data_IF_042375434867
#
_entry.id   IF_042375434867
#
_cell.length_a   1.000
_cell.length_b   1.000
_cell.length_c   1.000
_cell.angle_alpha   90.00
_cell.angle_beta   90.00
_cell.angle_gamma   90.00
#
_symmetry.space_group_name_H-M   'P 1'
#
loop_
_entity.id
_entity.type
_entity.pdbx_description
1 polymer ?
#
# COMPACT_ATOMS: atom_id res chain seq x y z
N UNK A 1 -3.34 9.35 8.21
CA UNK A 1 -3.72 9.48 6.58
C UNK A 1 -4.13 7.87 6.45
N UNK A 2 -5.08 7.63 5.31
CA UNK A 2 -5.44 5.69 4.65
C UNK A 2 -4.13 5.68 4.34
N UNK A 3 -4.19 4.23 4.73
CA UNK A 3 -3.35 2.53 3.75
C UNK A 3 -5.20 2.46 3.13
N UNK A 4 -5.24 1.03 3.13
CA UNK A 4 -5.93 -0.07 2.21
C UNK A 4 -7.52 -0.05 3.46
N UNK A 5 -8.18 -0.65 3.10
CA UNK A 5 -9.76 -1.07 3.80
C UNK A 5 -10.01 -2.19 3.01
N UNK A 6 -10.97 -3.13 3.49
CA UNK A 6 -11.93 -4.02 3.31
C UNK A 6 -13.03 -4.45 3.74
N UNK A 7 -14.24 -4.04 2.84
CA UNK A 7 -15.77 -4.13 3.48
C UNK A 7 -15.18 -5.97 4.02
N UNK A 8 -16.33 -6.38 4.96
CA UNK A 8 -16.79 -7.55 5.27
C UNK A 8 -18.47 -7.62 5.79
N UNK A 9 -19.20 -8.28 4.98
CA UNK A 9 -20.57 -7.83 5.29
C UNK A 9 -20.31 -6.71 5.58
N UNK A 10 -21.20 -6.05 6.47
CA UNK A 10 -21.41 -4.41 7.12
C UNK A 10 -20.85 -4.13 7.60
N UNK A 11 -19.85 -4.70 7.97
CA UNK A 11 -18.35 -4.26 8.24
C UNK A 11 -17.53 -3.52 7.64
N UNK A 12 -16.45 -2.15 7.28
CA UNK A 12 -15.59 -1.62 6.98
C UNK A 12 -14.28 -1.81 7.79
N UNK A 13 -13.63 -2.41 7.42
CA UNK A 13 -11.86 -2.25 8.26
C UNK A 13 -11.06 -0.90 6.94
N UNK A 14 -10.92 -0.45 7.91
CA UNK A 14 -9.65 0.94 7.26
C UNK A 14 -8.35 1.12 8.42
N UNK A 15 -7.43 0.97 7.48
CA UNK A 15 -5.90 1.02 8.09
C UNK A 15 -5.71 2.48 7.86
N UNK A 16 -4.87 2.55 8.71
CA UNK A 16 -4.70 4.26 9.25
C UNK A 16 -3.41 4.23 9.79
N UNK A 17 -2.65 5.25 8.77
CA UNK A 17 -1.19 6.20 9.74
C UNK A 17 -1.24 7.07 10.42
N UNK A 18 -0.34 7.14 11.44
CA UNK A 18 -0.47 8.04 12.07
C UNK A 18 0.66 9.23 12.31
N UNK A 19 0.41 10.17 11.54
CA UNK A 19 1.75 11.08 10.74
C UNK A 19 1.43 12.37 11.63
N UNK A 20 3.17 12.48 11.99
CA UNK A 20 3.03 13.69 12.96
C UNK A 20 4.26 14.58 12.46
N UNK A 21 4.14 16.00 11.71
CA UNK A 21 5.04 16.47 11.51
C UNK A 21 6.62 16.53 12.12
N UNK A 22 7.70 16.37 11.34
CA UNK A 22 8.87 16.25 11.65
C UNK A 22 9.61 17.88 12.57
N UNK A 23 8.79 18.79 11.83
CA UNK A 23 9.58 20.11 11.88
C UNK A 23 10.79 20.25 10.73
N UNK A 24 10.95 19.42 10.00
CA UNK A 24 11.91 19.15 8.81
C UNK A 24 11.14 20.12 7.86
N UNK A 25 12.32 21.35 6.93
CA UNK A 25 11.77 21.62 5.86
C UNK A 25 11.47 20.94 4.72
N UNK A 26 10.21 21.60 3.43
CA UNK A 26 10.43 20.47 2.48
C UNK A 26 9.52 19.37 2.42
N UNK A 27 8.86 18.95 1.64
CA UNK A 27 7.79 17.70 0.88
C UNK A 27 7.62 17.00 1.96
N UNK A 28 8.51 16.09 2.67
CA UNK A 28 8.81 15.25 3.41
C UNK A 28 8.89 15.16 4.73
N UNK A 29 8.37 16.35 5.10
CA UNK A 29 8.52 16.77 6.88
C UNK A 29 7.54 16.59 7.87
N UNK A 30 7.40 15.18 7.56
CA UNK A 30 6.37 14.32 8.39
C UNK A 30 7.04 12.74 8.65
N UNK A 31 6.73 11.85 9.68
CA UNK A 31 7.01 10.67 9.85
C UNK A 31 5.89 10.00 10.59
N UNK A 32 5.43 8.71 10.11
CA UNK A 32 4.88 7.74 10.82
C UNK A 32 5.40 7.99 12.51
N UNK A 33 3.99 8.08 13.70
CA UNK A 33 4.51 7.42 14.83
C UNK A 33 3.44 6.05 15.36
N UNK A 34 2.77 5.69 14.27
CA UNK A 34 1.66 4.44 14.72
C UNK A 34 0.98 3.82 13.80
N UNK A 35 0.32 2.98 13.69
CA UNK A 35 -0.62 2.32 12.74
C UNK A 35 -1.84 2.25 13.97
N UNK A 36 -3.04 2.64 13.29
CA UNK A 36 -4.68 2.19 13.87
C UNK A 36 -5.74 1.51 12.64
N UNK A 37 -6.63 0.97 12.79
CA UNK A 37 -7.60 0.00 12.62
C UNK A 37 -8.79 0.57 12.58
N UNK A 38 -9.33 1.23 11.79
CA UNK A 38 -10.62 2.03 12.36
C UNK A 38 -11.82 0.63 11.66
N UNK A 39 -12.68 0.40 12.33
CA UNK A 39 -13.48 -0.67 12.35
C UNK A 39 -15.28 0.12 12.22
N UNK A 40 -15.20 0.18 10.94
CA UNK A 40 -16.83 0.94 10.59
C UNK A 40 -17.88 0.03 11.05
N UNK A 41 -18.71 0.03 11.41
CA UNK A 41 -19.88 -1.20 11.95
C UNK A 41 -21.43 -0.96 11.26
N UNK A 42 -21.57 -0.33 9.96
CA UNK A 42 -22.48 -0.25 8.86
C UNK A 42 -21.92 0.39 7.65
N UNK A 43 -21.07 -0.23 6.57
CA UNK A 43 -20.58 1.11 5.38
C UNK A 43 -21.97 1.01 4.75
N UNK A 44 -22.61 0.84 4.64
CA UNK A 44 -23.86 0.51 3.76
C UNK A 44 -24.80 2.29 4.38
N UNK A 45 -24.63 3.04 5.15
CA UNK A 45 -24.82 4.12 5.82
C UNK A 45 -24.14 4.85 4.56
N UNK A 46 -24.38 6.51 5.02
CA UNK A 46 -23.42 7.32 4.03
C UNK A 46 -22.50 7.74 5.05
N UNK A 47 -21.05 8.20 4.64
CA UNK A 47 -19.90 8.24 5.78
C UNK A 47 -20.43 9.39 6.80
N UNK A 48 -20.99 10.46 6.49
CA UNK A 48 -21.22 11.08 7.84
C UNK A 48 -22.65 10.66 8.93
N UNK A 49 -22.42 9.67 8.81
CA UNK A 49 -23.57 8.66 10.02
C UNK A 49 -23.03 7.19 10.39
N UNK A 50 -21.49 6.97 9.79
CA UNK A 50 -20.61 6.00 10.35
C UNK A 50 -20.51 6.06 12.01
N UNK A 51 -20.92 4.91 12.11
CA UNK A 51 -20.26 4.82 13.40
C UNK A 51 -19.06 3.66 13.65
N UNK A 52 -17.90 3.86 14.71
CA UNK A 52 -16.78 3.76 14.14
C UNK A 52 -16.16 3.25 15.50
N UNK A 53 -15.40 1.88 15.78
CA UNK A 53 -14.33 2.34 16.67
C UNK A 53 -12.81 2.12 16.06
N UNK A 54 -11.46 2.93 16.78
CA UNK A 54 -10.84 3.22 16.73
C UNK A 54 -9.47 1.97 17.40
N UNK A 55 -8.85 1.24 16.94
CA UNK A 55 -8.13 0.41 16.98
C UNK A 55 -6.55 0.82 16.81
N UNK A 56 -5.53 0.74 18.15
CA UNK A 56 -4.34 1.07 17.98
C UNK A 56 -3.94 -0.34 17.64
N UNK A 57 -3.26 -0.48 16.49
CA UNK A 57 -2.71 -2.03 16.03
C UNK A 57 -1.35 -2.16 16.70
N UNK A 58 -0.84 -2.79 17.25
CA UNK A 58 -0.09 -3.46 18.10
C UNK A 58 1.52 -3.57 17.17
N UNK A 59 1.53 -3.74 15.97
CA UNK A 59 2.56 -4.71 15.10
C UNK A 59 3.12 -3.70 14.04
N UNK A 60 3.31 -2.21 14.91
CA UNK A 60 4.06 -1.15 14.48
C UNK A 60 5.53 -1.15 15.32
N UNK A 61 6.42 -0.62 14.19
CA UNK A 61 8.00 -0.41 15.10
C UNK A 61 8.21 0.38 14.30
N UNK A 62 9.15 1.30 15.09
CA UNK A 62 9.90 2.64 14.29
C UNK A 62 10.92 3.21 15.22
N UNK A 63 12.03 3.20 15.01
CA UNK A 63 13.10 3.94 15.44
C UNK A 63 14.11 4.34 14.24
N UNK A 64 15.03 5.08 14.42
CA UNK A 64 15.93 5.49 12.86
C UNK A 64 16.69 4.74 12.29
N UNK A 65 16.62 3.77 12.47
CA UNK A 65 17.18 2.25 11.46
C UNK A 65 16.01 1.79 10.90
N UNK A 66 15.22 1.25 11.44
CA UNK A 66 13.99 0.70 10.89
C UNK A 66 12.37 0.88 10.97
N UNK A 67 11.85 0.34 10.27
CA UNK A 67 10.50 1.30 10.34
C UNK A 67 9.93 -0.42 9.94
N UNK A 68 8.80 -0.94 10.54
CA UNK A 68 7.50 -1.80 10.33
C UNK A 68 6.22 -1.23 10.60
N UNK A 69 5.41 -1.68 9.44
CA UNK A 69 3.54 -1.38 9.61
C UNK A 69 3.48 -1.78 8.56
N UNK A 70 2.07 -2.47 8.87
CA UNK A 70 0.50 -3.24 8.26
C UNK A 70 -0.50 -2.29 7.50
N UNK A 71 -1.27 -2.57 6.77
CA UNK A 71 -2.06 -1.93 6.24
C UNK A 71 -1.81 -1.14 5.02
N UNK A 72 -0.82 -0.96 4.12
CA UNK A 72 -0.74 -0.46 2.97
C UNK A 72 -1.52 -1.08 1.74
N UNK A 73 -1.46 -2.16 1.52
CA UNK A 73 -3.11 -3.15 1.12
C UNK A 73 -3.49 -4.00 1.91
N UNK A 74 -4.46 -4.44 1.39
CA UNK A 74 -5.52 -5.43 2.11
C UNK A 74 -6.43 -6.70 1.04
N UNK A 75 -6.40 -7.74 0.88
CA UNK A 75 -7.13 -8.47 0.37
C UNK A 75 -7.66 -9.50 0.90
N UNK A 76 -8.54 -10.58 0.65
CA UNK A 76 -9.44 -11.45 1.13
C UNK A 76 -9.64 -13.02 0.20
N UNK A 77 -9.40 -13.78 0.85
CA UNK A 77 -9.97 -15.16 0.04
C UNK A 77 -11.27 -15.46 0.27
N UNK A 78 -11.64 -14.81 1.31
CA UNK A 78 -12.98 -15.64 1.62
C UNK A 78 -12.85 -16.37 3.20
N UNK A 79 -11.18 -17.21 3.04
CA UNK A 79 -11.02 -17.75 4.47
C UNK A 79 -10.16 -16.31 5.49
N UNK A 80 -8.57 -16.41 4.68
CA UNK A 80 -7.87 -15.19 5.06
C UNK A 80 -8.08 -13.82 4.68
N UNK A 81 -7.99 -12.89 5.47
CA UNK A 81 -7.64 -11.53 4.84
C UNK A 81 -6.31 -11.25 5.26
N UNK A 82 -5.68 -11.24 3.85
CA UNK A 82 -4.11 -10.91 3.55
C UNK A 82 -4.01 -9.28 4.00
N UNK A 83 -2.70 -8.59 4.72
CA UNK A 83 -2.65 -7.50 5.28
C UNK A 83 -0.77 -7.32 4.75
N UNK A 84 -0.92 -6.05 3.91
CA UNK A 84 0.47 -6.20 3.46
C UNK A 84 0.98 -4.84 4.04
N UNK A 85 2.36 -5.11 4.22
CA UNK A 85 3.00 -4.13 4.88
C UNK A 85 4.15 -3.30 4.26
N UNK A 86 4.94 -2.38 4.84
CA UNK A 86 6.22 -2.56 4.54
C UNK A 86 7.17 -2.49 5.83
N UNK A 87 8.51 -3.31 5.48
CA UNK A 87 9.55 -2.95 6.77
C UNK A 87 10.67 -2.33 5.85
N UNK A 88 11.11 -1.18 6.46
CA UNK A 88 12.41 -0.91 5.94
C UNK A 88 13.55 -1.28 7.10
N UNK A 89 14.65 -1.78 6.58
CA UNK A 89 15.52 -1.93 7.48
C UNK A 89 16.98 -0.98 6.42
N UNK A 90 17.38 0.09 7.57
CA UNK A 90 18.57 0.54 6.89
C UNK A 90 19.98 -0.08 7.43
N UNK A 91 19.71 -0.71 8.09
CA UNK A 91 20.95 -1.54 8.57
C UNK A 91 21.31 -2.97 7.90
N UNK A 92 20.73 -4.03 7.02
CA UNK A 92 20.48 -4.17 6.06
C UNK A 92 20.54 -4.04 4.39
N UNK A 93 19.32 -3.21 4.05
CA UNK A 93 19.26 -2.54 2.81
C UNK A 93 18.88 -1.14 2.92
N UNK A 94 20.04 0.08 3.17
CA UNK A 94 19.92 1.18 3.41
C UNK A 94 18.71 1.87 2.07
N UNK A 95 18.46 1.53 1.45
CA UNK A 95 17.98 1.81 -0.06
C UNK A 95 16.90 1.05 -0.48
N UNK A 96 16.45 -0.40 -0.17
CA UNK A 96 15.07 -1.12 -0.82
C UNK A 96 14.33 -1.38 1.33
N UNK A 97 13.20 -0.13 0.42
CA UNK A 97 11.86 -0.70 1.29
C UNK A 97 11.52 -2.21 1.19
N UNK A 98 11.19 -2.90 2.07
CA UNK A 98 10.46 -4.54 1.83
C UNK A 98 9.20 -4.58 1.92
N UNK A 99 8.35 -5.31 0.83
CA UNK A 99 7.44 -5.90 1.23
C UNK A 99 7.38 -6.77 2.37
N UNK A 100 6.56 -6.79 3.55
CA UNK A 100 5.71 -7.65 4.83
C UNK A 100 4.23 -8.36 4.54
N UNK A 101 3.75 -9.68 4.64
CA UNK A 101 2.93 -9.73 4.98
C UNK A 101 2.51 -10.83 6.10
N UNK A 102 0.83 -9.83 6.32
CA UNK A 102 0.51 -10.75 7.55
C UNK A 102 -0.70 -11.55 7.15
N UNK A 103 -1.50 -12.56 7.97
CA UNK A 103 -3.01 -12.48 7.53
C UNK A 103 -3.77 -12.74 8.87
N UNK A 104 -5.03 -12.98 8.82
CA UNK A 104 -5.90 -12.71 9.63
C UNK A 104 -6.68 -13.82 9.33
N UNK A 105 -7.79 -14.65 10.22
CA UNK A 105 -9.27 -15.40 9.87
C UNK A 105 -9.94 -14.61 9.19
N UNK A 106 -10.96 -14.32 8.33
CA UNK A 106 -12.14 -13.82 8.07
C UNK A 106 -13.13 -13.82 9.06
N UNK A 107 -13.45 -12.69 9.85
CA UNK A 107 -13.98 -12.31 10.92
C UNK A 107 -13.51 -12.13 12.74
N UNK A 108 -12.25 -11.97 11.78
CA UNK A 108 -11.28 -11.76 13.14
C UNK A 108 -10.39 -10.66 13.27
N UNK A 109 -10.82 -9.59 12.33
CA UNK A 109 -9.41 -8.27 12.05
C UNK A 109 -9.14 -7.07 12.97
N UNK A 110 -10.18 -7.69 13.97
CA UNK A 110 -9.53 -6.76 14.86
C UNK A 110 -9.37 -8.07 16.62
N UNK A 111 -9.06 -8.86 16.39
CA UNK A 111 -8.66 -9.84 17.26
C UNK A 111 -6.76 -9.97 17.03
N UNK A 112 -6.23 -9.25 17.48
CA UNK A 112 -4.68 -9.22 17.25
C UNK A 112 -4.20 -10.47 17.68
N UNK A 113 -4.38 -11.28 18.55
CA UNK A 113 -3.76 -12.47 18.95
C UNK A 113 -3.85 -13.59 17.79
N UNK A 114 -5.11 -13.67 16.78
CA UNK A 114 -5.36 -14.43 16.07
C UNK A 114 -4.65 -13.85 14.95
N UNK A 115 -3.73 -13.02 14.68
CA UNK A 115 -2.88 -12.44 13.55
C UNK A 115 -1.34 -13.35 13.43
N UNK A 116 -1.22 -13.57 12.15
CA UNK A 116 0.13 -14.71 11.70
C UNK A 116 0.87 -13.81 10.81
N UNK A 117 2.49 -13.92 10.58
CA UNK A 117 2.72 -13.33 10.17
C UNK A 117 4.02 -13.94 8.99
N UNK A 118 4.05 -13.41 7.98
CA UNK A 118 5.27 -14.32 6.98
C UNK A 118 6.33 -14.51 7.31
N UNK A 119 6.57 -15.63 7.59
CA UNK A 119 8.15 -15.79 7.87
C UNK A 119 8.88 -16.76 6.37
N UNK A 120 9.94 -17.17 6.16
CA UNK A 120 10.69 -18.41 4.94
C UNK A 120 9.85 -19.67 5.86
N UNK A 121 9.89 -19.92 7.18
CA UNK A 121 9.31 -21.21 7.57
C UNK A 121 8.02 -20.88 7.62
N UNK A 122 7.29 -20.26 7.41
CA UNK A 122 5.67 -20.30 7.28
C UNK A 122 5.39 -19.40 8.32
N UNK A 123 4.56 -19.39 8.61
CA UNK A 123 2.80 -18.21 9.74
C UNK A 123 3.57 -18.31 10.95
N UNK A 124 4.17 -17.34 11.72
CA UNK A 124 4.63 -17.02 13.27
C UNK A 124 3.12 -16.09 13.71
N UNK A 125 3.15 -16.25 14.90
CA UNK A 125 2.59 -15.15 15.56
C UNK A 125 3.37 -14.06 16.07
N UNK A 126 4.34 -13.60 15.68
CA UNK A 126 5.12 -13.14 16.50
C UNK A 126 5.53 -11.85 15.07
N UNK A 127 5.10 -11.12 15.10
CA UNK A 127 4.77 -9.96 13.96
C UNK A 127 6.65 -9.39 13.50
N UNK A 128 7.84 -9.47 15.07
CA UNK A 128 8.74 -9.19 14.71
C UNK A 128 9.68 -10.02 13.98
N UNK A 129 9.45 -11.18 14.01
CA UNK A 129 9.75 -12.54 13.23
C UNK A 129 9.48 -12.17 11.49
N UNK A 130 8.85 -11.55 11.12
CA UNK A 130 7.61 -11.13 9.83
C UNK A 130 8.99 -10.92 9.08
N UNK A 131 9.20 -11.65 7.61
CA UNK A 131 9.87 -11.69 6.73
C UNK A 131 9.72 -10.87 5.56
N UNK A 132 10.83 -10.46 4.80
CA UNK A 132 10.32 -9.52 3.42
C UNK A 132 10.85 -10.59 2.35
N UNK A 133 9.00 -10.05 1.77
CA UNK A 133 8.63 -10.76 0.86
C UNK A 133 9.29 -10.44 -0.56
N UNK A 134 9.43 -9.24 -0.77
CA UNK A 134 10.43 -8.40 -2.00
C UNK A 134 10.31 -6.83 -1.58
N UNK A 135 11.26 -6.64 -2.39
CA UNK A 135 12.41 -5.33 -2.68
C UNK A 135 12.01 -3.99 -3.33
N UNK A 136 12.51 -2.87 -3.05
CA UNK A 136 12.32 -1.67 -3.68
C UNK A 136 10.72 -1.10 -3.83
N UNK A 137 9.86 -1.60 -2.98
CA UNK A 137 8.74 -0.89 -3.07
C UNK A 137 8.26 0.47 -2.05
N UNK A 138 7.69 1.35 -3.43
CA UNK A 138 7.59 2.27 -2.37
C UNK A 138 6.41 2.49 -1.26
N UNK A 139 5.80 3.65 -0.33
CA UNK A 139 5.30 3.12 0.45
C UNK A 139 4.27 3.44 0.40
N UNK A 140 3.35 3.82 -0.53
CA UNK A 140 2.34 3.49 -1.37
C UNK A 140 2.48 2.48 -2.87
N UNK A 141 1.29 0.82 -2.55
CA UNK A 141 1.31 -0.15 -3.13
C UNK A 141 -0.20 -0.19 -3.62
N UNK A 142 -0.21 -1.29 -4.54
CA UNK A 142 -1.65 -2.10 -4.30
C UNK A 142 -1.24 -3.86 -4.25
N UNK A 143 -1.96 -4.80 -4.29
CA UNK A 143 -1.80 -6.49 -4.36
C UNK A 143 -2.66 -6.76 -4.74
N UNK A 144 -3.01 -6.86 -5.85
CA UNK A 144 -4.36 -8.23 -5.99
C UNK A 144 -4.35 -9.06 -7.14
N UNK A 145 -5.73 -9.96 -6.83
CA UNK A 145 -5.08 -11.31 -7.91
C UNK A 145 -5.88 -10.52 -9.28
N UNK A 146 -5.03 -10.83 -10.12
CA UNK A 146 -5.94 -10.65 -11.90
C UNK A 146 -6.53 -11.26 -12.52
N UNK A 147 -7.56 -11.84 -12.30
CA UNK A 147 -8.54 -12.96 -12.27
C UNK A 147 -7.64 -13.65 -14.19
N UNK A 148 -7.73 -12.41 -15.37
CA UNK A 148 -7.53 -12.96 -16.54
C UNK A 148 -5.84 -13.96 -16.77
N UNK A 149 -5.35 -13.00 -15.78
CA UNK A 149 -3.80 -13.49 -15.64
C UNK A 149 -3.83 -14.83 -15.00
N UNK A 150 -4.79 -15.19 -13.96
CA UNK A 150 -4.57 -16.32 -12.63
C UNK A 150 -3.16 -15.99 -11.60
N UNK A 151 -2.86 -14.21 -11.84
CA UNK A 151 -1.58 -14.09 -11.05
C UNK A 151 -2.04 -12.97 -9.97
N UNK A 152 -1.13 -12.90 -9.04
CA UNK A 152 -1.17 -11.63 -8.11
C UNK A 152 -0.26 -10.44 -8.95
N UNK A 153 -0.58 -9.39 -9.26
CA UNK A 153 -0.14 -8.23 -9.28
C UNK A 153 -0.09 -7.00 -7.84
N UNK A 154 1.30 -6.98 -7.69
CA UNK A 154 2.26 -6.04 -6.56
C UNK A 154 2.09 -5.04 -7.56
N UNK A 155 1.43 -3.47 -7.69
CA UNK A 155 1.39 -2.26 -8.14
C UNK A 155 2.21 -0.83 -7.38
N UNK A 156 3.36 -0.46 -8.04
CA UNK A 156 3.69 0.33 -6.97
C UNK A 156 4.46 1.50 -7.69
N UNK A 157 4.73 2.65 -6.44
CA UNK A 157 6.00 3.66 -7.40
C UNK A 157 7.19 3.50 -6.69
N UNK A 158 8.54 3.31 -7.46
CA UNK A 158 9.30 3.06 -6.89
C UNK A 158 9.87 4.01 -5.82
N UNK A 159 11.16 3.30 -5.20
CA UNK A 159 11.41 3.87 -3.81
C UNK A 159 12.12 5.28 -4.16
N UNK A 160 12.84 5.27 -4.77
CA UNK A 160 13.63 6.24 -5.38
C UNK A 160 12.48 7.75 -5.89
N UNK A 161 11.45 7.20 -6.30
CA UNK A 161 10.84 8.05 -7.07
C UNK A 161 10.54 8.25 -8.58
N UNK A 162 11.46 7.41 -9.24
CA UNK A 162 11.35 7.49 -10.28
C UNK A 162 9.93 7.69 -11.21
N UNK A 163 9.98 8.07 -11.95
CA UNK A 163 8.53 8.76 -12.68
C UNK A 163 7.89 7.60 -13.63
N UNK A 164 8.13 6.54 -12.71
CA UNK A 164 7.28 4.97 -13.55
C UNK A 164 6.24 4.46 -12.81
N UNK A 165 5.64 3.20 -13.19
CA UNK A 165 4.98 2.59 -12.79
C UNK A 165 5.65 1.52 -12.77
N UNK A 166 5.48 0.71 -11.92
CA UNK A 166 5.98 -0.62 -11.93
C UNK A 166 5.32 -1.62 -11.76
N UNK A 167 5.26 -2.97 -11.97
CA UNK A 167 4.56 -4.13 -11.35
C UNK A 167 5.59 -5.34 -11.55
N UNK A 168 5.22 -6.32 -10.07
CA UNK A 168 5.86 -7.39 -9.97
C UNK A 168 4.22 -8.54 -10.23
N UNK A 169 4.38 -9.78 -10.34
CA UNK A 169 3.68 -11.08 -10.12
C UNK A 169 4.23 -12.16 -9.77
N UNK A 170 2.98 -12.72 -8.84
CA UNK A 170 3.33 -13.92 -8.64
C UNK A 170 2.28 -14.91 -8.10
N UNK A 171 2.27 -15.86 -8.28
CA UNK A 171 1.57 -17.25 -8.38
C UNK A 171 0.81 -17.22 -6.87
N UNK A 172 1.12 -16.49 -5.90
CA UNK A 172 0.20 -16.71 -4.78
C UNK A 172 0.35 -15.54 -4.23
N UNK A 173 -0.37 -14.84 -3.12
CA UNK A 173 -0.64 -13.98 -2.02
C UNK A 173 0.80 -13.33 -1.64
N UNK A 174 1.69 -14.27 -0.57
CA UNK A 174 2.91 -13.95 -0.35
C UNK A 174 3.98 -13.60 -1.32
N UNK A 175 3.73 -13.64 -2.49
CA UNK A 175 4.98 -14.09 -3.20
C UNK A 175 5.31 -15.49 -3.31
N UNK A 176 6.58 -15.85 -3.65
CA UNK A 176 7.66 -15.13 -4.93
C UNK A 176 7.35 -13.99 -5.99
N UNK A 177 8.20 -13.03 -6.00
CA UNK A 177 7.57 -11.58 -6.80
C UNK A 177 8.85 -11.75 -7.52
N UNK A 178 7.86 -12.01 -8.87
CA UNK A 178 8.87 -11.65 -10.02
C UNK A 178 9.78 -10.19 -9.55
N UNK A 179 10.67 -10.28 -10.99
CA UNK A 179 11.71 -8.98 -11.67
C UNK A 179 10.49 -7.92 -11.83
N UNK A 180 10.74 -6.59 -11.17
CA UNK A 180 10.13 -5.31 -11.49
C UNK A 180 9.96 -5.01 -12.67
N UNK A 181 8.49 -5.27 -13.49
CA UNK A 181 8.40 -4.36 -15.01
C UNK A 181 7.78 -3.00 -14.63
N UNK A 182 8.25 -2.12 -15.92
CA UNK A 182 7.96 -0.91 -15.70
C UNK A 182 6.77 -1.20 -17.09
N UNK A 183 5.61 -0.68 -16.61
CA UNK A 183 4.53 -0.74 -16.88
C UNK A 183 3.92 0.69 -17.89
N UNK A 184 4.42 1.99 -16.96
CA UNK A 184 4.09 3.03 -17.15
C UNK A 184 5.29 4.22 -16.79
N UNK A 185 5.53 5.01 -17.79
CA UNK A 185 6.19 6.49 -17.73
C UNK A 185 5.41 7.49 -17.60
N UNK A 186 5.52 7.70 -15.94
CA UNK A 186 4.39 9.29 -15.81
C UNK A 186 4.99 10.23 -17.06
N UNK A 187 4.21 11.00 -17.21
CA UNK A 187 4.71 12.21 -18.27
C UNK A 187 4.16 13.18 -17.96
N UNK A 188 3.31 13.44 -16.67
CA UNK A 188 2.96 14.54 -16.09
C UNK A 188 4.32 15.23 -15.17
N UNK A 189 5.60 14.25 -15.06
CA UNK A 189 6.79 15.18 -14.50
C UNK A 189 7.32 16.12 -15.73
N UNK A 190 6.89 15.76 -16.79
CA UNK A 190 7.56 17.14 -17.50
C UNK A 190 6.60 18.35 -17.67
N UNK A 191 5.66 18.37 -16.70
CA UNK A 191 4.99 20.09 -16.41
C UNK A 191 5.43 20.95 -15.68
N UNK A 192 7.14 20.59 -15.07
CA UNK A 192 7.35 20.95 -14.06
C UNK A 192 9.22 20.76 -13.95
N UNK A 193 9.69 21.39 -13.10
CA UNK A 193 11.06 20.82 -12.97
C UNK A 193 11.21 20.04 -11.77
N UNK A 194 10.32 20.09 -10.82
CA UNK A 194 10.49 19.11 -9.53
C UNK A 194 9.38 18.40 -9.11
N UNK A 195 8.99 17.98 -10.30
CA UNK A 195 7.36 17.28 -10.42
C UNK A 195 8.22 15.32 -10.35
N UNK A 196 7.12 14.81 -9.25
CA UNK A 196 7.62 13.61 -9.15
C UNK A 196 6.26 12.61 -9.16
N UNK A 197 6.41 11.56 -9.63
CA UNK A 197 5.16 10.55 -9.52
C UNK A 197 4.84 9.43 -8.55
N UNK A 198 3.61 9.24 -7.94
CA UNK A 198 3.81 8.23 -6.74
C UNK A 198 2.55 7.75 -6.41
N UNK A 199 2.01 6.92 -5.66
CA UNK A 199 0.93 6.77 -4.92
C UNK A 199 0.24 5.34 -6.33
N UNK A 200 0.95 4.85 -7.17
CA UNK A 200 0.71 4.04 -7.85
C UNK A 200 -0.50 2.70 -7.37
N UNK A 201 -1.68 3.01 -7.93
CA UNK A 201 -2.23 1.59 -7.34
C UNK A 201 -3.25 0.83 -8.66
N UNK A 202 -3.59 -0.31 -8.25
CA UNK A 202 -4.52 -1.12 -9.43
C UNK A 202 -5.49 -1.32 -8.38
N UNK A 203 -6.71 -1.35 -9.26
CA UNK A 203 -8.32 -1.35 -8.81
C UNK A 203 -8.50 -2.58 -10.03
N UNK A 204 -8.27 -3.74 -9.49
CA UNK A 204 -9.26 -4.72 -10.42
C UNK A 204 -11.14 -4.88 -9.84
N UNK A 205 -11.38 -4.30 -9.26
CA UNK A 205 -12.62 -3.89 -8.77
C UNK A 205 -13.13 -2.79 -9.84
N UNK A 206 -12.48 -2.24 -10.24
CA UNK A 206 -13.00 -0.82 -11.81
C UNK A 206 -12.18 -1.49 -12.91
N UNK A 207 -11.71 -2.77 -13.26
CA UNK A 207 -10.70 -2.93 -14.59
C UNK A 207 -11.94 -3.75 -15.28
N UNK A 208 -12.21 -3.90 -16.41
CA UNK A 208 -12.36 -5.06 -17.17
C UNK A 208 -12.04 -6.28 -17.48
N UNK A 209 -12.17 -6.99 -17.91
CA UNK A 209 -11.79 -8.26 -17.55
C UNK A 209 -10.31 -8.68 -17.98
N UNK A 210 -10.01 -8.02 -19.24
CA UNK A 210 -8.62 -8.13 -20.40
C UNK A 210 -8.01 -6.61 -19.93
N UNK A 211 -8.10 -6.28 -18.69
CA UNK A 211 -7.36 -5.10 -18.63
C UNK A 211 -7.22 -5.24 -17.08
N UNK A 212 -5.96 -4.43 -16.57
CA UNK A 212 -5.88 -3.48 -15.40
C UNK A 212 -5.93 -1.97 -14.97
N UNK A 213 -7.19 -2.07 -14.49
CA UNK A 213 -6.96 -0.12 -14.17
C UNK A 213 -5.96 0.28 -12.85
N UNK A 214 -5.00 1.00 -13.40
CA UNK A 214 -4.67 1.87 -12.33
C UNK A 214 -4.26 3.47 -11.97
N UNK A 215 -4.49 3.71 -11.01
CA UNK A 215 -4.05 5.06 -10.86
C UNK A 215 -2.35 5.63 -10.53
N UNK A 216 -2.37 6.69 -10.41
CA UNK A 216 -0.93 7.59 -9.74
C UNK A 216 -1.55 8.75 -9.85
N UNK A 217 -0.87 9.42 -8.98
CA UNK A 217 -0.88 10.92 -8.57
C UNK A 217 0.79 11.73 -8.69
N UNK A 218 0.77 12.80 -9.40
CA UNK A 218 2.09 13.53 -8.77
C UNK A 218 2.07 14.72 -8.03
N UNK A 219 3.19 14.73 -7.32
CA UNK A 219 3.04 16.08 -6.27
C UNK A 219 4.37 16.55 -6.96
N UNK A 220 5.04 17.52 -6.35
CA UNK A 220 6.11 18.83 -6.75
C UNK A 220 7.17 19.07 -4.97
N UNK A 221 8.42 19.02 -5.13
CA UNK A 221 9.07 19.49 -4.33
C UNK A 221 9.16 20.94 -4.02
N UNK A 222 8.71 21.96 -4.82
CA UNK A 222 8.48 22.94 -4.95
C UNK A 222 6.81 22.89 -4.39
N UNK A 223 6.22 23.83 -3.21
CA UNK A 223 4.60 24.28 -2.88
C UNK A 223 4.55 25.01 -4.60
N UNK A 224 5.32 25.92 -4.73
CA UNK A 224 4.35 26.48 -5.48
C UNK A 224 4.39 26.01 -6.80
N UNK A 225 4.68 25.32 -7.64
CA UNK A 225 4.37 24.36 -8.44
C UNK A 225 3.03 23.68 -8.48
N UNK A 226 3.13 23.03 -7.17
CA UNK A 226 1.41 22.74 -6.72
C UNK A 226 0.52 24.05 -6.51
N UNK A 227 0.53 24.92 -6.15
CA UNK A 227 -0.40 25.78 -5.75
C UNK A 227 -0.65 26.98 -7.18
N UNK A 228 0.16 26.78 -7.86
CA UNK A 228 -0.10 27.41 -9.30
C UNK A 228 -0.17 26.56 -10.69
N UNK A 229 -0.28 25.55 -10.51
CA UNK A 229 -1.17 24.27 -11.51
C UNK A 229 -1.87 23.05 -10.54
N UNK A 230 -3.28 23.86 -10.60
CA UNK A 230 -4.21 22.53 -10.40
C UNK A 230 -4.61 21.34 -10.89
N UNK A 231 -4.06 21.02 -11.72
CA UNK A 231 -3.90 19.55 -12.87
C UNK A 231 -2.56 18.75 -12.00
N UNK A 232 -1.80 19.47 -11.21
CA UNK A 232 -0.67 18.31 -10.55
C UNK A 232 -1.00 17.43 -9.34
N UNK A 233 -1.59 17.61 -8.74
CA UNK A 233 -1.94 17.38 -7.41
C UNK A 233 -3.45 16.33 -7.31
N UNK A 234 -3.54 15.84 -8.59
CA UNK A 234 -5.09 15.05 -9.07
C UNK A 234 -4.74 13.73 -9.39
N UNK A 235 -5.14 12.36 -9.06
CA UNK A 235 -5.12 11.15 -9.53
C UNK A 235 -5.18 11.25 -11.13
N UNK A 236 -4.33 10.38 -11.52
CA UNK A 236 -4.25 10.34 -13.24
C UNK A 236 -4.58 8.78 -13.61
N UNK A 237 -5.39 8.32 -14.71
CA UNK A 237 -5.88 6.59 -14.47
C UNK A 237 -5.05 6.06 -15.54
N UNK A 238 -4.79 5.03 -15.61
CA UNK A 238 -4.15 4.00 -16.77
C UNK A 238 -4.53 3.08 -17.04
N UNK A 239 -4.63 2.57 -18.38
CA UNK A 239 -5.42 1.11 -18.54
C UNK A 239 -4.48 0.01 -18.86
N UNK A 240 -3.77 -0.86 -17.97
CA UNK A 240 -3.02 -1.70 -18.82
C UNK A 240 -3.73 -3.05 -18.99
N UNK A 241 -3.46 -2.82 -20.69
CA UNK A 241 -4.06 -4.35 -21.23
C UNK A 241 -3.60 -5.17 -21.38
N UNK A 242 -3.88 -6.49 -21.38
CA UNK A 242 -3.02 -8.02 -20.93
C UNK A 242 -3.14 -7.90 -22.96
N UNK A 243 -2.12 -8.19 -23.48
CA UNK A 243 -2.05 -8.91 -24.85
C UNK A 243 -2.24 -10.29 -24.72
N UNK A 244 -3.02 -10.71 -25.55
CA UNK A 244 -3.23 -12.37 -25.19
C UNK A 244 -2.43 -13.10 -26.58
#
# INVERSE_FOLDING_TARGET
WFGHGLAEGKRLWLFLTHIVPTGEPGVFGFRSQGAWLAEVLDHSLPPTQWRYHLHQLPFYHRDDRSHLSFGSAVWSDGKWVYIYGIRDDRSRSPLKRGLVVARVPVGRMAHFTAWQFWTPDGWSHRWRECSVAGDDIGAEFSVSFVPALREWALVYSPADLSPEIRVRWAESPVGVWSEPQTVYRCPDVRKGQHIFCYAAKGHPELSAPDELLVTYATNSFELSEVLNNAELYVPRFVRLRFLR
#
